data_IF_145774266150
#
_entry.id   IF_145774266150
#
_cell.length_a   1.000
_cell.length_b   1.000
_cell.length_c   1.000
_cell.angle_alpha   90.00
_cell.angle_beta   90.00
_cell.angle_gamma   90.00
#
_symmetry.space_group_name_H-M   'P 1'
#
loop_
_entity.id
_entity.type
_entity.pdbx_description
1 polymer ?
#
# COMPACT_ATOMS: atom_id res chain seq x y z
N UNK A 1 16.20 -17.94 -44.18
CA UNK A 1 17.69 -17.27 -44.15
C UNK A 1 17.66 -16.42 -42.88
N UNK A 2 17.78 -16.35 -41.20
CA UNK A 2 18.44 -16.45 -40.80
C UNK A 2 19.59 -15.50 -40.16
N UNK A 3 18.99 -14.78 -39.04
CA UNK A 3 20.24 -14.44 -38.36
C UNK A 3 19.76 -13.89 -36.74
N UNK A 4 19.94 -15.09 -35.90
CA UNK A 4 20.13 -14.40 -34.54
C UNK A 4 21.59 -13.35 -33.96
N UNK A 5 20.88 -12.38 -33.37
CA UNK A 5 21.75 -11.64 -32.56
C UNK A 5 22.00 -11.82 -31.32
N UNK A 6 22.39 -12.64 -29.87
CA UNK A 6 22.63 -12.25 -29.02
C UNK A 6 23.59 -11.24 -28.48
N UNK A 7 22.94 -10.79 -27.80
CA UNK A 7 23.57 -9.25 -27.15
C UNK A 7 23.96 -9.88 -25.56
N UNK A 8 24.98 -10.07 -25.36
CA UNK A 8 25.81 -10.52 -23.75
C UNK A 8 26.09 -9.40 -23.38
N UNK A 9 24.85 -8.98 -21.91
CA UNK A 9 25.12 -8.27 -21.35
C UNK A 9 26.23 -8.66 -20.00
N UNK A 10 27.42 -7.69 -20.40
CA UNK A 10 28.26 -8.15 -19.22
C UNK A 10 27.86 -7.92 -18.03
N UNK A 11 28.22 -8.45 -17.25
CA UNK A 11 27.59 -8.12 -15.64
C UNK A 11 28.90 -7.73 -14.37
N UNK A 12 29.27 -6.40 -14.81
CA UNK A 12 30.27 -5.44 -14.11
C UNK A 12 30.12 -5.00 -12.73
N UNK A 13 30.59 -5.95 -11.73
CA UNK A 13 30.51 -5.98 -10.45
C UNK A 13 31.43 -5.33 -9.75
N UNK A 14 31.70 -4.17 -9.72
CA UNK A 14 32.54 -3.74 -8.63
C UNK A 14 32.09 -3.16 -7.33
N UNK A 15 33.01 -3.88 -6.36
CA UNK A 15 32.77 -4.09 -4.98
C UNK A 15 34.60 -3.07 -5.25
N UNK A 16 34.34 -1.89 -3.77
CA UNK A 16 34.89 -0.99 -3.66
C UNK A 16 34.43 -0.18 -2.72
N UNK A 17 34.71 0.22 -1.36
CA UNK A 17 34.36 1.79 -0.86
C UNK A 17 33.84 1.26 0.43
N UNK A 18 33.89 0.95 1.90
CA UNK A 18 33.48 1.71 2.73
C UNK A 18 34.08 3.40 3.10
N UNK A 19 33.05 3.94 3.75
CA UNK A 19 32.95 5.49 3.69
C UNK A 19 32.15 5.50 4.82
N UNK A 20 32.89 5.95 5.83
CA UNK A 20 31.97 6.44 6.74
C UNK A 20 31.53 7.64 6.29
N UNK A 21 30.19 7.84 6.05
CA UNK A 21 29.92 9.25 5.81
C UNK A 21 28.37 9.59 6.86
N UNK A 22 28.36 10.07 8.01
CA UNK A 22 27.83 11.24 8.77
C UNK A 22 26.32 11.55 7.57
N UNK A 23 25.52 11.46 8.68
CA UNK A 23 23.95 11.64 7.87
C UNK A 23 23.47 13.06 7.55
N UNK A 24 23.58 12.98 5.92
CA UNK A 24 23.34 14.51 5.61
C UNK A 24 21.39 13.38 5.64
N UNK A 25 20.71 14.40 6.39
CA UNK A 25 19.24 14.21 6.09
C UNK A 25 19.23 14.63 4.45
N UNK A 26 18.76 13.11 3.68
CA UNK A 26 18.29 13.40 2.50
C UNK A 26 16.70 13.70 2.71
N UNK A 27 16.15 15.02 2.22
CA UNK A 27 14.73 15.19 2.23
C UNK A 27 14.15 13.82 1.32
N UNK A 28 13.27 13.56 1.22
CA UNK A 28 12.38 12.48 0.94
C UNK A 28 11.22 12.88 -0.20
N UNK A 29 12.41 13.05 -1.35
CA UNK A 29 11.80 13.31 -2.64
C UNK A 29 10.47 12.67 -2.87
N UNK A 30 9.38 13.20 -3.03
CA UNK A 30 7.60 12.71 -3.43
C UNK A 30 8.03 11.72 -4.51
N UNK A 31 7.66 10.68 -3.72
CA UNK A 31 7.73 9.64 -5.47
C UNK A 31 8.53 8.61 -4.55
N UNK A 32 9.33 8.49 -3.43
CA UNK A 32 10.04 7.08 -3.11
C UNK A 32 9.39 6.31 -2.31
N UNK A 33 9.18 5.08 -3.75
CA UNK A 33 8.23 3.86 -3.39
C UNK A 33 9.06 2.84 -2.30
N UNK A 34 8.88 2.86 -1.08
CA UNK A 34 9.30 2.29 0.06
C UNK A 34 8.66 0.67 0.29
N UNK A 35 9.42 0.01 0.13
CA UNK A 35 9.21 -1.21 0.37
C UNK A 35 8.61 -1.49 1.88
N UNK A 36 7.98 -2.93 2.42
CA UNK A 36 6.93 -3.01 3.61
C UNK A 36 7.94 -3.30 4.56
N UNK A 37 9.33 -3.76 4.62
CA UNK A 37 10.56 -3.70 5.35
C UNK A 37 10.77 -2.19 5.72
N UNK A 38 11.06 -1.18 5.06
CA UNK A 38 11.73 0.33 5.17
C UNK A 38 10.46 1.28 5.62
N UNK A 39 9.01 1.02 5.02
CA UNK A 39 7.77 1.49 5.80
C UNK A 39 7.55 0.75 7.47
N UNK A 40 8.31 -0.20 7.64
CA UNK A 40 7.86 -0.68 8.95
C UNK A 40 8.94 0.18 9.77
N UNK A 41 10.42 0.08 9.75
CA UNK A 41 11.31 0.92 9.89
C UNK A 41 10.99 2.70 10.18
N UNK A 42 10.56 2.78 8.89
CA UNK A 42 9.83 4.35 9.08
C UNK A 42 9.17 4.64 10.33
N UNK A 43 7.79 3.61 10.14
CA UNK A 43 7.32 3.82 11.25
C UNK A 43 7.22 3.52 12.76
N UNK A 44 8.42 3.14 13.11
CA UNK A 44 9.02 2.62 13.71
C UNK A 44 10.20 3.60 14.69
N UNK A 45 10.56 4.35 13.88
CA UNK A 45 11.84 5.42 13.94
C UNK A 45 11.38 7.11 13.45
N UNK A 46 10.04 7.20 13.01
CA UNK A 46 9.81 8.47 12.53
C UNK A 46 9.28 9.55 13.55
N UNK A 47 9.96 11.13 13.32
CA UNK A 47 10.39 11.73 14.01
C UNK A 47 10.25 12.82 13.81
N UNK A 48 10.28 12.79 12.08
CA UNK A 48 10.30 13.69 11.59
C UNK A 48 8.70 14.50 10.79
N UNK A 49 8.07 15.34 10.41
CA UNK A 49 6.53 15.47 9.84
C UNK A 49 7.18 15.18 8.79
N UNK A 50 8.09 14.83 7.97
CA UNK A 50 8.20 15.11 6.18
C UNK A 50 7.75 13.63 6.40
N UNK A 51 8.71 12.45 7.74
CA UNK A 51 8.35 10.71 7.47
C UNK A 51 6.68 11.10 7.18
N UNK A 52 6.26 11.38 8.40
CA UNK A 52 4.97 11.34 9.26
C UNK A 52 4.06 11.54 7.75
N UNK A 53 4.42 12.47 6.83
CA UNK A 53 3.62 12.88 5.33
C UNK A 53 3.94 11.58 4.78
N UNK A 54 5.07 10.96 4.50
CA UNK A 54 5.30 9.96 3.77
C UNK A 54 4.32 8.68 4.26
N UNK A 55 4.37 8.16 5.71
CA UNK A 55 3.68 7.27 6.12
C UNK A 55 2.05 7.45 5.86
N UNK A 56 1.67 8.90 6.00
CA UNK A 56 0.26 8.85 5.66
C UNK A 56 -0.04 8.88 3.96
N UNK A 57 0.65 9.24 3.06
CA UNK A 57 0.97 9.24 1.96
C UNK A 57 0.58 7.53 1.51
N UNK A 58 1.40 6.88 2.03
CA UNK A 58 1.52 5.27 2.42
C UNK A 58 0.17 4.87 2.29
N UNK A 59 -0.58 4.92 3.43
CA UNK A 59 -1.97 4.49 3.89
C UNK A 59 -2.91 5.07 3.10
N UNK A 60 -2.96 5.91 2.62
CA UNK A 60 -3.92 6.65 1.92
C UNK A 60 -4.21 6.06 0.33
N UNK A 61 -2.89 5.37 -0.13
CA UNK A 61 -2.79 4.73 -1.54
C UNK A 61 -3.43 3.25 -1.47
N UNK A 62 -2.70 2.80 0.19
CA UNK A 62 -3.24 1.17 0.41
C UNK A 62 -4.80 1.43 0.78
N UNK A 63 -5.78 2.33 1.53
CA UNK A 63 -6.77 2.34 1.56
C UNK A 63 -7.76 2.87 0.12
N UNK A 64 -7.03 3.71 -0.47
CA UNK A 64 -7.89 3.81 -1.91
C UNK A 64 -7.46 1.93 -3.09
N UNK A 65 -6.85 1.58 -2.51
CA UNK A 65 -6.34 0.19 -3.53
C UNK A 65 -7.57 -0.61 -3.01
N UNK A 66 -7.79 -0.86 -1.57
CA UNK A 66 -8.80 -1.91 -0.82
C UNK A 66 -10.18 -1.53 -0.92
N UNK A 67 -10.46 0.02 -1.38
CA UNK A 67 -11.68 0.30 -1.63
C UNK A 67 -11.96 0.02 -2.98
N UNK A 68 -10.94 -0.01 -4.31
CA UNK A 68 -11.20 -0.49 -5.25
C UNK A 68 -11.50 -2.18 -5.36
N UNK A 69 -10.50 -2.89 -4.65
CA UNK A 69 -10.73 -4.49 -4.40
C UNK A 69 -12.16 -4.57 -3.99
N UNK A 70 -12.37 -3.70 -3.12
CA UNK A 70 -14.08 -4.25 -2.21
C UNK A 70 -15.07 -3.76 -3.53
N UNK A 71 -14.99 -2.35 -4.26
CA UNK A 71 -15.76 -2.38 -5.04
C UNK A 71 -15.53 -3.13 -5.98
N UNK A 72 -14.97 -4.04 -6.53
CA UNK A 72 -14.94 -5.24 -7.29
C UNK A 72 -15.62 -6.44 -7.00
N UNK A 73 -15.17 -7.08 -5.48
CA UNK A 73 -16.10 -7.86 -4.96
C UNK A 73 -17.47 -7.67 -5.18
N UNK A 74 -17.47 -6.19 -4.92
CA UNK A 74 -19.23 -5.79 -4.38
C UNK A 74 -19.73 -5.78 -5.89
N UNK A 75 -19.30 -5.96 -6.84
CA UNK A 75 -19.78 -6.13 -8.59
C UNK A 75 -20.13 -7.16 -8.66
N UNK A 76 -18.79 -8.18 -8.28
CA UNK A 76 -19.39 -9.44 -8.24
C UNK A 76 -20.42 -10.29 -7.50
N UNK A 77 -20.42 -10.09 -6.41
CA UNK A 77 -21.29 -10.25 -4.84
C UNK A 77 -22.94 -9.95 -5.62
N UNK A 78 -22.60 -8.76 -6.27
CA UNK A 78 -24.41 -8.76 -6.86
C UNK A 78 -24.52 -9.37 -7.96
N UNK A 79 -23.62 -9.80 -8.75
CA UNK A 79 -24.11 -10.31 -10.19
C UNK A 79 -24.25 -11.96 -9.39
N UNK A 80 -23.56 -12.62 -8.93
CA UNK A 80 -24.07 -13.66 -8.03
C UNK A 80 -25.11 -14.16 -7.19
N UNK A 81 -25.26 -13.07 -6.56
CA UNK A 81 -27.13 -12.54 -5.83
C UNK A 81 -27.82 -12.95 -6.87
N UNK A 82 -27.81 -12.45 -8.38
CA UNK A 82 -29.13 -12.16 -9.00
C UNK A 82 -28.96 -13.45 -9.67
N UNK A 83 -28.32 -14.33 -9.77
CA UNK A 83 -28.16 -15.86 -10.55
C UNK A 83 -28.43 -17.29 -9.37
N UNK A 84 -28.83 -16.96 -8.29
CA UNK A 84 -29.15 -18.10 -6.74
C UNK A 84 -29.74 -19.12 -7.70
N UNK A 85 -30.37 -19.32 -8.52
CA UNK A 85 -31.04 -20.38 -9.05
C UNK A 85 -30.33 -22.05 -9.47
N UNK A 86 -28.88 -22.21 -9.08
CA UNK A 86 -28.54 -23.34 -9.69
C UNK A 86 -26.76 -23.85 -8.41
N UNK A 87 -26.73 -23.14 -7.82
CA UNK A 87 -25.55 -23.63 -6.88
C UNK A 87 -26.36 -24.10 -5.36
N UNK A 88 -26.63 -24.53 -5.48
CA UNK A 88 -27.18 -25.70 -3.94
C UNK A 88 -26.36 -26.02 -3.64
N UNK A 89 -25.25 -26.72 -3.91
CA UNK A 89 -24.59 -28.01 -3.14
C UNK A 89 -22.77 -27.54 -3.14
N UNK A 90 -22.35 -26.48 -3.38
CA UNK A 90 -20.82 -26.43 -3.53
C UNK A 90 -20.89 -25.29 -1.69
N UNK A 91 -19.95 -25.57 -0.82
CA UNK A 91 -19.96 -24.71 0.41
C UNK A 91 -18.71 -23.88 0.26
N UNK A 92 -18.01 -23.03 0.32
CA UNK A 92 -18.67 -21.82 0.08
C UNK A 92 -19.26 -21.56 -0.42
N UNK A 93 -20.46 -20.85 -0.63
CA UNK A 93 -21.27 -20.65 -1.91
C UNK A 93 -20.73 -19.56 -2.81
N UNK A 94 -20.29 -19.57 -3.83
CA UNK A 94 -19.62 -18.03 -4.79
C UNK A 94 -19.95 -16.72 -4.16
N UNK A 95 -21.21 -16.97 -4.03
CA UNK A 95 -22.33 -15.38 -3.49
C UNK A 95 -21.10 -14.80 -2.45
N UNK A 96 -21.12 -15.74 -1.03
CA UNK A 96 -20.67 -15.92 0.43
C UNK A 96 -18.90 -15.46 0.39
N UNK A 97 -18.18 -16.07 -0.57
CA UNK A 97 -17.25 -15.72 -0.95
C UNK A 97 -16.80 -14.50 -1.24
N UNK A 98 -17.40 -13.79 -2.40
CA UNK A 98 -17.13 -12.51 -3.04
C UNK A 98 -17.81 -11.34 -1.74
N UNK A 99 -19.06 -11.36 -0.77
CA UNK A 99 -19.36 -10.79 0.19
C UNK A 99 -18.59 -10.59 0.91
N UNK A 100 -17.56 -11.82 1.53
CA UNK A 100 -16.64 -12.45 2.60
C UNK A 100 -15.35 -11.16 1.98
N UNK A 101 -15.22 -11.33 1.13
CA UNK A 101 -13.92 -10.40 0.60
C UNK A 101 -14.15 -9.14 0.17
N UNK A 102 -15.20 -8.22 -0.11
CA UNK A 102 -15.91 -7.21 0.04
C UNK A 102 -15.96 -6.75 1.72
N UNK A 103 -16.28 -7.75 2.44
CA UNK A 103 -16.10 -6.88 4.22
C UNK A 103 -14.99 -7.11 4.44
N UNK A 104 -13.61 -8.38 3.89
CA UNK A 104 -12.24 -8.16 4.24
C UNK A 104 -12.08 -6.79 4.02
N UNK A 105 -12.16 -6.55 2.61
CA UNK A 105 -11.36 -4.93 1.64
C UNK A 105 -11.98 -3.94 2.44
N UNK A 106 -13.30 -4.03 2.84
CA UNK A 106 -14.03 -2.84 3.48
C UNK A 106 -12.98 -2.62 5.02
N UNK A 107 -12.67 -3.59 5.35
CA UNK A 107 -11.96 -3.82 6.94
C UNK A 107 -10.64 -3.18 6.50
N UNK A 108 -9.69 -3.90 5.80
CA UNK A 108 -8.42 -3.33 5.41
C UNK A 108 -8.44 -2.14 4.95
N UNK A 109 -9.14 -1.74 4.35
CA UNK A 109 -9.76 0.01 3.99
C UNK A 109 -10.08 1.25 5.50
N UNK A 110 -10.95 0.37 6.32
CA UNK A 110 -10.87 1.33 7.54
C UNK A 110 -9.55 1.07 8.36
N UNK A 111 -8.86 0.37 8.51
CA UNK A 111 -7.54 0.39 9.12
C UNK A 111 -6.40 1.12 8.81
N UNK A 112 -6.43 1.01 6.81
CA UNK A 112 -5.63 1.94 6.36
C UNK A 112 -5.59 3.25 6.67
N UNK A 113 -7.32 3.68 6.80
CA UNK A 113 -7.70 4.98 6.93
C UNK A 113 -7.36 5.57 8.22
N UNK A 114 -7.41 4.67 9.72
CA UNK A 114 -7.15 4.96 10.84
C UNK A 114 -5.69 4.99 10.69
N UNK A 115 -4.74 5.12 9.85
CA UNK A 115 -3.35 4.97 10.27
C UNK A 115 -2.88 5.96 9.54
N UNK A 116 -3.50 6.30 8.48
CA UNK A 116 -3.66 7.93 7.15
C UNK A 116 -3.86 8.88 7.87
N UNK A 117 -5.01 8.80 9.09
CA UNK A 117 -5.83 9.77 9.78
C UNK A 117 -4.91 10.24 11.07
N UNK A 118 -3.66 9.49 11.46
CA UNK A 118 -3.00 9.66 12.76
C UNK A 118 -1.88 10.24 12.09
N UNK A 119 -1.44 9.61 11.30
CA UNK A 119 0.61 9.82 10.68
C UNK A 119 -0.53 11.45 10.06
N UNK A 120 -1.31 12.16 9.30
CA UNK A 120 -1.64 13.09 8.97
C UNK A 120 -1.54 13.92 10.32
N UNK A 121 -2.05 13.76 11.67
CA UNK A 121 -1.98 14.77 12.88
C UNK A 121 -0.31 14.91 13.17
N UNK A 122 0.05 13.75 12.86
CA UNK A 122 1.55 13.67 13.76
C UNK A 122 2.46 14.87 12.63
N UNK A 123 2.15 14.84 11.52
CA UNK A 123 2.87 15.72 10.44
C UNK A 123 2.70 17.21 11.06
N UNK A 124 1.32 17.24 10.98
CA UNK A 124 1.22 18.73 11.01
C UNK A 124 0.39 19.43 12.75
N UNK A 125 1.45 18.80 13.71
CA UNK A 125 0.96 18.63 15.30
C UNK A 125 0.51 20.36 15.04
N UNK A 126 0.87 21.54 15.15
CA UNK A 126 0.64 22.97 15.27
C UNK A 126 -0.73 23.26 15.23
N UNK A 127 -1.00 22.49 13.46
CA UNK A 127 -2.72 23.01 13.06
C UNK A 127 -4.07 22.85 14.18
N UNK A 128 -4.06 21.96 15.32
CA UNK A 128 -4.73 22.16 16.25
C UNK A 128 -4.31 22.90 17.47
N UNK A 129 -3.36 23.76 17.57
CA UNK A 129 -3.38 24.41 18.85
C UNK A 129 -3.80 25.88 18.27
N UNK A 130 -3.85 26.41 17.04
CA UNK A 130 -4.42 27.21 16.67
C UNK A 130 -6.20 27.48 16.34
N UNK A 131 -7.06 26.00 16.69
CA UNK A 131 -8.20 26.47 16.67
C UNK A 131 -9.01 25.92 17.71
N UNK A 132 -8.62 26.67 18.53
CA UNK A 132 -9.20 26.83 19.60
C UNK A 132 -9.61 28.34 20.09
#
# INVERSE_FOLDING_TARGET
MTRNLLATCVLSLAFAGVGNAQGTASSPETGAHYTQAQLKQLALNAHAPAQYTALASYFGEQKTNYLQLAAEEKKEWDRRSQNVVSVAAKYPRPVDSARNLYEYYMYKASKAGTLEAKYIRLAAPDALVNAQ
#
